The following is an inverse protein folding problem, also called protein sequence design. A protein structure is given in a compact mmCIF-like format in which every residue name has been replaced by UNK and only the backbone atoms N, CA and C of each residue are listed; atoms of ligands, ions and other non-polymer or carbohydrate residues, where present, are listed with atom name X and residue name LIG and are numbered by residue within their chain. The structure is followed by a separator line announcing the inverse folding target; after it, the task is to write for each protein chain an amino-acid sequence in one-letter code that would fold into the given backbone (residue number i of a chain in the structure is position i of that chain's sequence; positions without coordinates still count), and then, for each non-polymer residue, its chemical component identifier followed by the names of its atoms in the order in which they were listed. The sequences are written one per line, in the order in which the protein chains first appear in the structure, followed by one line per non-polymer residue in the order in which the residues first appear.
data_IF_912081919042
#
_entry.id   IF_912081919042
#
_cell.length_a   1.000
_cell.length_b   1.000
_cell.length_c   1.000
_cell.angle_alpha   90.00
_cell.angle_beta   90.00
_cell.angle_gamma   90.00
#
_symmetry.space_group_name_H-M   'P 1'
#
loop_
_entity.id
_entity.type
_entity.pdbx_description
1 polymer ?
#
# COMPACT_ATOMS: atom_id res chain seq x y z
N UNK A 1 -10.42 22.75 17.03
CA UNK A 1 -10.61 24.29 16.43
C UNK A 1 -9.95 24.75 17.89
N UNK A 2 -8.72 25.03 18.20
CA UNK A 2 -8.37 25.38 18.76
C UNK A 2 -6.96 27.04 18.37
N UNK A 3 -7.84 27.28 17.38
CA UNK A 3 -6.87 28.14 16.63
C UNK A 3 -7.49 29.81 15.43
N UNK A 4 -8.60 28.66 15.52
CA UNK A 4 -9.50 29.50 14.34
C UNK A 4 -10.69 30.54 15.08
N UNK A 5 -10.84 31.44 15.37
CA UNK A 5 -11.62 32.20 15.87
C UNK A 5 -13.22 32.45 15.40
N UNK A 6 -12.79 32.94 14.53
CA UNK A 6 -13.96 32.66 13.25
C UNK A 6 -15.31 31.44 12.56
N UNK A 7 -14.08 30.32 13.06
CA UNK A 7 -15.08 28.98 12.52
C UNK A 7 -15.40 28.51 14.03
N UNK A 8 -14.74 28.96 15.22
CA UNK A 8 -15.61 28.57 16.54
C UNK A 8 -16.38 29.72 16.65
N UNK A 9 -16.83 30.41 15.92
CA UNK A 9 -17.87 31.69 16.12
C UNK A 9 -18.92 30.81 15.01
N UNK A 10 -18.79 30.39 14.07
CA UNK A 10 -19.49 29.94 13.00
C UNK A 10 -20.13 28.71 13.59
N UNK A 11 -19.64 28.03 14.13
CA UNK A 11 -19.95 26.62 14.70
C UNK A 11 -20.45 27.17 16.38
N UNK A 12 -20.70 28.36 16.74
CA UNK A 12 -21.66 28.31 17.85
C UNK A 12 -20.35 27.30 18.90
N UNK A 13 -19.43 27.77 19.16
CA UNK A 13 -18.03 26.64 19.80
C UNK A 13 -18.43 25.37 20.30
N UNK A 14 -19.27 24.62 18.95
CA UNK A 14 -19.05 23.21 19.35
C UNK A 14 -17.81 22.84 19.24
N UNK A 15 -17.04 21.75 19.86
CA UNK A 15 -15.90 21.22 19.62
C UNK A 15 -16.16 20.08 19.56
N UNK A 16 -16.17 19.12 18.61
CA UNK A 16 -16.63 17.73 18.06
C UNK A 16 -15.58 17.35 18.34
N UNK A 17 -15.49 15.93 19.20
CA UNK A 17 -14.19 15.31 19.49
C UNK A 17 -13.90 14.46 17.97
N UNK A 18 -12.67 13.64 18.06
CA UNK A 18 -12.52 12.73 17.27
C UNK A 18 -13.11 11.86 16.74
N UNK A 19 -14.18 11.25 17.96
CA UNK A 19 -14.85 10.12 17.64
C UNK A 19 -16.04 11.24 17.08
N UNK A 20 -16.96 11.50 17.10
CA UNK A 20 -17.47 12.20 16.36
C UNK A 20 -17.63 12.88 15.06
N UNK A 21 -16.39 13.86 14.86
CA UNK A 21 -16.04 13.73 13.38
C UNK A 21 -15.66 12.29 12.58
N UNK A 22 -15.14 11.63 13.06
CA UNK A 22 -14.83 10.19 12.17
C UNK A 22 -16.24 9.27 12.07
N UNK A 23 -17.02 9.23 13.15
CA UNK A 23 -18.76 8.87 12.92
C UNK A 23 -19.71 9.51 12.23
N UNK A 24 -19.49 11.08 12.23
CA UNK A 24 -20.06 12.03 11.01
C UNK A 24 -19.62 11.69 9.57
N UNK A 25 -17.89 11.26 9.71
CA UNK A 25 -17.42 10.79 7.78
C UNK A 25 -17.98 9.35 7.54
N UNK A 26 -18.18 8.35 8.46
CA UNK A 26 -18.53 7.24 8.27
C UNK A 26 -20.12 7.00 7.66
N UNK A 27 -21.18 8.15 8.55
CA UNK A 27 -22.28 7.68 8.26
C UNK A 27 -22.74 8.64 7.17
N UNK A 28 -22.33 9.87 6.91
CA UNK A 28 -22.41 10.45 5.81
C UNK A 28 -21.31 10.66 4.33
N UNK A 29 -21.02 9.84 4.11
CA UNK A 29 -19.72 9.42 3.06
C UNK A 29 -20.07 9.81 1.99
N UNK A 30 -21.60 9.28 1.90
CA UNK A 30 -22.00 9.79 0.25
C UNK A 30 -22.06 11.23 0.20
N UNK A 31 -22.89 12.21 1.21
CA UNK A 31 -23.27 13.68 1.05
C UNK A 31 -21.26 14.01 1.05
N UNK A 32 -20.36 13.69 1.84
CA UNK A 32 -19.03 14.04 1.60
C UNK A 32 -18.78 14.13 0.06
N UNK A 33 -18.55 12.42 -0.36
CA UNK A 33 -18.44 12.59 -2.12
C UNK A 33 -18.81 13.39 -2.63
N UNK A 34 -20.51 13.76 -2.21
CA UNK A 34 -21.44 14.66 -3.35
C UNK A 34 -20.88 16.01 -3.59
N UNK A 35 -20.41 16.74 -2.05
CA UNK A 35 -19.77 18.13 -1.91
C UNK A 35 -18.42 17.78 -2.45
N UNK A 36 -17.39 16.95 -2.23
CA UNK A 36 -16.36 17.10 -3.44
C UNK A 36 -16.40 16.93 -4.43
N UNK A 37 -17.35 16.37 -5.17
CA UNK A 37 -17.83 16.65 -6.52
C UNK A 37 -18.52 17.91 -6.46
N UNK A 38 -19.36 18.41 -6.28
CA UNK A 38 -19.51 19.72 -6.73
C UNK A 38 -18.45 20.63 -6.38
N UNK A 39 -17.44 20.71 -5.49
CA UNK A 39 -16.25 21.89 -5.11
C UNK A 39 -15.63 21.47 -6.65
N UNK A 40 -15.47 19.76 -7.20
CA UNK A 40 -14.60 20.06 -8.68
C UNK A 40 -15.46 20.51 -9.70
N UNK A 41 -16.57 20.72 -9.59
CA UNK A 41 -17.77 21.76 -10.27
C UNK A 41 -17.12 22.90 -10.49
N UNK A 42 -17.39 23.27 -9.49
CA UNK A 42 -17.22 24.89 -9.14
C UNK A 42 -15.96 24.85 -9.60
N UNK A 43 -14.64 24.64 -9.25
CA UNK A 43 -13.44 24.72 -10.22
C UNK A 43 -13.39 24.88 -11.09
N UNK A 44 -14.08 23.65 -12.11
CA UNK A 44 -14.57 24.09 -13.73
C UNK A 44 -14.75 25.01 -14.01
N UNK A 45 -15.90 25.38 -13.41
CA UNK A 45 -16.70 26.73 -13.46
C UNK A 45 -15.84 28.18 -13.65
N UNK A 46 -15.04 27.87 -12.56
CA UNK A 46 -14.12 28.97 -12.52
C UNK A 46 -12.74 28.96 -13.28
N UNK A 47 -12.89 27.99 -13.99
CA UNK A 47 -11.54 27.77 -15.04
C UNK A 47 -10.15 27.39 -14.35
N UNK A 48 -10.31 26.82 -13.21
CA UNK A 48 -8.86 26.79 -12.47
C UNK A 48 -8.69 25.23 -13.26
N UNK A 49 -9.27 24.02 -13.39
CA UNK A 49 -8.59 23.19 -14.75
C UNK A 49 -8.34 23.57 -15.57
N UNK A 50 -8.43 24.45 -16.31
CA UNK A 50 -7.85 24.91 -17.18
C UNK A 50 -7.16 24.05 -18.17
N UNK A 51 -5.74 23.74 -17.69
CA UNK A 51 -4.72 23.01 -17.67
C UNK A 51 -5.08 21.72 -17.76
N UNK A 52 -5.12 20.94 -18.80
CA UNK A 52 -4.95 19.53 -19.08
C UNK A 52 -3.98 18.74 -18.60
N UNK A 53 -3.42 19.23 -17.36
CA UNK A 53 -2.02 18.31 -16.92
C UNK A 53 -2.06 18.22 -15.70
N UNK A 54 -1.69 16.98 -14.95
CA UNK A 54 -2.15 16.42 -13.82
C UNK A 54 -0.52 15.82 -13.30
N UNK A 55 -0.67 15.64 -12.17
CA UNK A 55 0.49 14.96 -11.35
C UNK A 55 -0.29 13.89 -10.65
N UNK A 56 0.23 12.65 -10.81
CA UNK A 56 -0.39 11.21 -9.86
C UNK A 56 0.85 10.94 -9.21
N UNK A 57 0.47 10.46 -8.09
CA UNK A 57 0.95 9.89 -6.98
C UNK A 57 0.85 9.26 -6.03
N UNK A 58 1.55 8.58 -4.90
CA UNK A 58 0.69 7.37 -3.87
C UNK A 58 1.46 7.86 -2.96
N UNK A 59 0.49 7.78 -2.08
CA UNK A 59 1.11 7.93 -0.67
C UNK A 59 0.52 6.84 0.50
N UNK A 60 1.49 6.26 1.28
CA UNK A 60 1.24 5.14 2.22
C UNK A 60 0.80 6.17 3.79
N UNK A 61 -0.47 5.20 3.85
CA UNK A 61 -1.33 5.85 4.71
C UNK A 61 -1.36 4.85 6.37
N UNK A 62 -1.11 5.25 7.63
CA UNK A 62 -1.21 4.26 8.23
C UNK A 62 -2.53 3.80 8.78
N UNK A 63 -2.77 2.46 8.80
CA UNK A 63 -4.11 2.13 9.52
C UNK A 63 -3.85 2.05 10.95
N UNK A 64 -5.14 1.40 11.50
CA UNK A 64 -4.95 0.84 13.15
C UNK A 64 -5.07 -0.41 13.10
N UNK A 65 -3.41 -1.02 12.71
CA UNK A 65 -3.06 -2.07 12.98
C UNK A 65 -1.67 -1.73 12.93
N UNK A 66 -1.09 -2.68 14.19
CA UNK A 66 0.41 -2.76 13.95
C UNK A 66 0.72 -3.72 13.27
N UNK A 67 1.84 -4.18 13.17
CA UNK A 67 2.85 -4.75 12.34
C UNK A 67 2.70 -6.71 12.84
N UNK A 68 2.84 -6.42 14.16
CA UNK A 68 2.94 -7.83 14.53
C UNK A 68 1.05 -8.29 14.87
N UNK A 69 -0.20 -7.56 14.54
CA UNK A 69 -1.47 -7.95 14.40
C UNK A 69 -1.73 -8.43 13.28
N UNK A 70 -0.68 -8.36 12.18
CA UNK A 70 -0.73 -8.69 10.81
C UNK A 70 0.11 -10.06 10.40
N UNK A 71 -0.60 -10.81 10.15
CA UNK A 71 -0.22 -11.93 9.41
C UNK A 71 -0.11 -12.42 8.03
N UNK A 72 1.01 -13.38 7.48
CA UNK A 72 1.03 -13.64 6.43
C UNK A 72 2.16 -15.05 6.50
N UNK A 73 1.83 -15.77 5.61
CA UNK A 73 2.68 -17.52 5.88
C UNK A 73 3.72 -17.20 6.15
N UNK A 74 4.42 -16.25 6.08
CA UNK A 74 6.18 -16.33 5.87
C UNK A 74 6.21 -15.91 7.42
N UNK A 75 5.22 -14.45 7.76
CA UNK A 75 5.70 -13.82 8.68
C UNK A 75 5.03 -14.73 10.03
N UNK A 76 4.21 -15.91 9.65
CA UNK A 76 3.28 -16.92 10.65
C UNK A 76 4.93 -18.22 10.60
N UNK A 77 5.37 -18.40 10.23
CA UNK A 77 6.66 -19.41 9.66
C UNK A 77 7.47 -18.76 10.73
N UNK A 78 7.81 -17.14 10.74
CA UNK A 78 9.10 -16.65 11.41
C UNK A 78 9.16 -16.68 12.49
N UNK A 79 7.30 -16.03 12.88
CA UNK A 79 7.09 -16.25 14.20
C UNK A 79 7.20 -17.30 15.53
N UNK A 80 6.82 -18.54 15.02
CA UNK A 80 6.63 -19.90 15.10
C UNK A 80 8.31 -20.41 15.20
N UNK A 81 9.23 -20.13 14.55
CA UNK A 81 10.18 -20.39 14.50
C UNK A 81 11.13 -19.82 15.62
N UNK A 82 10.50 -18.56 16.14
CA UNK A 82 11.26 -17.89 17.22
C UNK A 82 10.87 -18.10 18.85
N UNK A 83 9.82 -18.27 19.14
CA UNK A 83 8.87 -19.00 19.25
C UNK A 83 9.59 -20.64 19.83
N UNK A 84 9.86 -21.49 18.54
CA UNK A 84 10.61 -22.72 19.25
C UNK A 84 11.67 -22.18 19.65
N UNK A 85 12.64 -21.75 19.24
CA UNK A 85 13.92 -21.39 19.97
C UNK A 85 13.82 -20.98 21.22
N UNK A 86 13.02 -20.04 21.38
CA UNK A 86 12.74 -19.59 22.57
C UNK A 86 11.84 -20.74 23.38
N UNK A 87 11.68 -21.76 23.31
CA UNK A 87 11.38 -22.97 24.11
C UNK A 87 12.19 -23.52 24.19
N UNK A 88 13.05 -23.56 23.52
CA UNK A 88 14.18 -24.29 23.73
C UNK A 88 15.55 -24.13 24.38
N UNK A 89 15.60 -22.48 24.33
CA UNK A 89 16.35 -22.00 25.24
C UNK A 89 15.68 -21.99 26.82
N UNK A 90 14.51 -21.76 26.89
CA UNK A 90 14.20 -22.20 28.01
C UNK A 90 14.38 -23.51 28.92
N UNK A 91 13.91 -24.32 28.20
CA UNK A 91 14.29 -25.71 28.26
C UNK A 91 15.70 -26.01 29.16
N UNK A 92 16.63 -25.77 28.01
CA UNK A 92 17.84 -26.03 28.19
C UNK A 92 18.37 -25.06 29.93
N UNK A 93 17.40 -23.44 30.30
CA UNK A 93 17.74 -23.16 31.40
C UNK A 93 17.37 -24.18 32.31
N UNK A 94 16.11 -24.61 31.87
CA UNK A 94 15.43 -25.48 33.65
C UNK A 94 16.36 -26.65 33.58
N UNK A 95 16.87 -27.66 32.78
CA UNK A 95 18.01 -28.81 32.77
C UNK A 95 18.98 -28.16 33.43
N UNK A 96 19.57 -27.22 33.38
CA UNK A 96 20.53 -26.45 34.14
C UNK A 96 20.26 -25.66 35.68
N UNK A 97 19.19 -25.34 35.57
CA UNK A 97 19.22 -25.33 37.22
C UNK A 97 18.62 -26.55 37.88
N UNK A 98 18.08 -27.75 37.63
CA UNK A 98 18.05 -28.68 38.14
C UNK A 98 18.99 -29.41 38.27
N UNK A 99 20.34 -29.31 37.47
CA UNK A 99 21.77 -30.09 37.55
C UNK A 99 22.55 -29.48 38.80
N UNK A 100 22.60 -28.29 38.87
CA UNK A 100 23.57 -27.08 39.26
C UNK A 100 22.80 -26.55 40.96
N UNK A 101 21.80 -26.02 41.37
CA UNK A 101 21.05 -25.42 41.82
C UNK A 101 20.19 -25.51 43.00
N UNK A 102 20.69 -25.21 44.33
CA UNK A 102 19.84 -25.55 45.60
C UNK A 102 18.23 -25.23 45.36
N UNK A 103 17.73 -25.50 46.39
CA UNK A 103 15.88 -25.72 46.37
C UNK A 103 15.67 -24.16 45.97
N UNK A 104 16.12 -23.18 46.25
CA UNK A 104 15.42 -22.26 46.85
C UNK A 104 15.00 -21.30 45.38
N UNK A 105 15.21 -22.12 44.43
CA UNK A 105 15.22 -21.07 43.45
C UNK A 105 14.00 -21.35 42.41
N UNK A 106 12.71 -22.25 43.34
CA UNK A 106 11.76 -22.59 42.84
C UNK A 106 10.65 -21.35 42.03
N UNK A 107 10.88 -20.01 42.41
CA UNK A 107 9.87 -19.05 41.64
C UNK A 107 10.59 -19.18 40.59
N UNK A 108 12.00 -19.09 40.19
CA UNK A 108 11.87 -18.85 38.60
C UNK A 108 12.03 -19.93 37.87
N UNK A 109 11.62 -21.29 38.25
CA UNK A 109 11.86 -22.38 37.41
C UNK A 109 10.21 -22.60 37.37
N UNK A 110 9.34 -22.07 38.37
CA UNK A 110 7.13 -21.84 38.07
C UNK A 110 7.44 -20.56 37.03
N UNK A 111 7.84 -19.85 36.93
CA UNK A 111 8.45 -18.45 36.15
C UNK A 111 8.44 -19.23 34.72
N UNK A 112 9.30 -19.57 34.40
CA UNK A 112 9.74 -20.87 33.21
C UNK A 112 9.02 -21.32 32.29
N UNK A 113 8.49 -22.15 33.56
CA UNK A 113 7.44 -22.95 33.06
C UNK A 113 5.90 -22.47 32.54
N UNK A 114 5.61 -21.27 33.08
CA UNK A 114 4.67 -20.47 32.81
C UNK A 114 5.06 -19.41 31.44
N UNK A 115 5.78 -19.44 31.56
CA UNK A 115 6.20 -18.96 30.06
C UNK A 115 6.46 -19.63 28.80
N UNK A 116 6.57 -20.85 29.14
CA UNK A 116 6.81 -22.17 28.30
C UNK A 116 5.24 -22.43 27.70
N UNK A 117 4.45 -22.55 28.84
CA UNK A 117 2.97 -22.94 28.86
C UNK A 117 2.69 -21.66 27.74
N UNK A 118 2.67 -20.48 28.22
CA UNK A 118 1.98 -19.43 27.28
C UNK A 118 3.02 -19.00 25.62
N UNK A 119 4.15 -19.34 25.38
CA UNK A 119 4.42 -19.88 24.31
C UNK A 119 3.87 -21.40 23.23
N UNK A 120 4.01 -22.09 24.12
CA UNK A 120 2.90 -23.25 23.49
C UNK A 120 1.73 -22.87 23.15
N UNK A 121 0.93 -22.20 23.72
CA UNK A 121 -0.72 -21.71 23.64
C UNK A 121 0.06 -20.33 22.21
N UNK A 122 0.58 -20.24 22.42
CA UNK A 122 0.84 -18.91 21.47
C UNK A 122 1.12 -19.92 19.90
N UNK A 123 1.97 -20.86 20.09
CA UNK A 123 2.38 -21.68 18.86
C UNK A 123 0.86 -22.24 18.17
N UNK A 124 0.07 -22.39 19.09
CA UNK A 124 -1.43 -23.29 18.65
C UNK A 124 -2.36 -22.11 18.07
N UNK A 125 -2.11 -20.87 18.76
CA UNK A 125 -3.06 -20.09 18.25
C UNK A 125 -2.39 -19.65 16.62
N UNK A 126 -1.19 -19.35 16.45
CA UNK A 126 -0.32 -19.70 15.31
C UNK A 126 -0.84 -20.27 13.84
N UNK A 127 -0.63 -21.63 14.29
CA UNK A 127 -1.18 -22.68 13.20
C UNK A 127 -2.80 -22.36 13.31
N UNK A 128 -3.49 -21.87 13.97
CA UNK A 128 -5.32 -22.10 13.57
C UNK A 128 -5.20 -20.89 12.60
N UNK A 129 -4.25 -19.79 12.65
CA UNK A 129 -4.06 -18.56 11.75
C UNK A 129 -3.78 -18.64 10.56
N UNK A 130 -2.77 -19.98 10.59
CA UNK A 130 -1.99 -20.58 9.39
C UNK A 130 -2.81 -21.23 8.36
N UNK A 131 -4.12 -21.96 8.72
CA UNK A 131 -5.02 -22.70 8.43
C UNK A 131 -5.80 -21.99 7.66
N UNK A 132 -5.96 -20.65 8.40
CA UNK A 132 -7.15 -19.73 7.88
C UNK A 132 -6.52 -18.70 6.78
N UNK A 133 -5.32 -18.33 6.63
CA UNK A 133 -4.62 -17.75 5.54
C UNK A 133 -4.86 -19.05 4.58
N UNK A 134 -4.29 -19.71 4.69
CA UNK A 134 -5.01 -20.86 3.05
C UNK A 134 -6.45 -20.60 2.34
N UNK A 135 -7.21 -19.72 3.26
CA UNK A 135 -8.75 -19.67 2.54
C UNK A 135 -9.12 -18.63 2.26
N UNK A 136 -7.83 -17.67 2.36
CA UNK A 136 -7.76 -16.25 2.03
C UNK A 136 -6.83 -16.00 0.52
N UNK A 137 -8.18 -15.43 -0.39
CA UNK A 137 -6.80 -14.98 -1.54
C UNK A 137 -5.82 -14.20 -1.84
N UNK A 138 -5.84 -13.10 -0.78
CA UNK A 138 -4.20 -12.64 -0.68
C UNK A 138 -3.27 -12.83 0.01
N UNK A 139 -3.81 -13.98 0.89
CA UNK A 139 -2.84 -14.97 2.37
C UNK A 139 -2.62 -13.83 3.19
N UNK A 140 -3.18 -13.04 3.39
CA UNK A 140 -3.27 -12.16 4.65
C UNK A 140 -4.12 -11.61 5.42
N UNK A 141 -4.09 -11.47 6.69
CA UNK A 141 -4.68 -11.45 7.65
C UNK A 141 -4.18 -10.13 8.91
N UNK A 142 -5.53 -9.41 9.12
CA UNK A 142 -5.35 -7.71 9.62
C UNK A 142 -6.01 -7.94 10.94
N UNK A 143 -5.65 -8.21 11.98
CA UNK A 143 -6.59 -8.17 12.81
C UNK A 143 -7.82 -7.15 13.74
N UNK A 144 -7.01 -5.91 13.38
CA UNK A 144 -7.40 -5.02 14.07
C UNK A 144 -8.30 -4.41 13.12
N UNK A 145 -7.77 -4.01 12.13
CA UNK A 145 -8.64 -3.34 10.88
C UNK A 145 -8.52 -4.49 9.52
N UNK A 146 -9.20 -5.22 9.01
CA UNK A 146 -9.54 -5.92 8.30
C UNK A 146 -9.20 -6.31 6.64
N UNK A 147 -9.78 -4.24 6.71
CA UNK A 147 -8.97 -4.32 4.75
C UNK A 147 -7.63 -3.78 4.86
N UNK A 148 -6.74 -2.94 6.09
CA UNK A 148 -5.72 -3.21 5.59
C UNK A 148 -4.52 -3.93 5.23
N UNK A 149 -3.54 -3.67 4.74
CA UNK A 149 -2.93 -4.83 4.25
C UNK A 149 -1.38 -4.33 4.40
N UNK A 150 -0.22 -5.21 4.63
CA UNK A 150 1.12 -5.07 4.65
C UNK A 150 2.11 -4.34 3.22
N UNK A 151 2.58 -3.29 3.38
CA UNK A 151 2.68 -2.37 2.64
C UNK A 151 4.53 -2.24 2.71
N UNK A 152 5.00 -2.24 1.43
CA UNK A 152 6.56 -2.28 1.63
C UNK A 152 6.34 -0.34 1.56
N UNK A 153 7.62 0.17 2.61
CA UNK A 153 8.47 1.26 2.35
C UNK A 153 10.10 1.24 2.26
N UNK A 154 10.21 2.44 1.71
CA UNK A 154 11.84 2.56 1.55
C UNK A 154 12.84 2.42 2.67
N UNK A 155 12.53 1.91 3.99
CA UNK A 155 13.12 1.75 4.65
C UNK A 155 13.88 0.21 5.59
N UNK A 156 14.70 -0.13 5.84
CA UNK A 156 14.91 -1.45 6.04
C UNK A 156 14.28 -1.70 7.12
N UNK A 157 13.33 -2.82 7.01
CA UNK A 157 12.13 -3.22 8.32
C UNK A 157 10.99 -2.54 8.17
N UNK A 158 11.20 -0.94 7.80
CA UNK A 158 10.04 -0.65 7.87
C UNK A 158 8.72 -0.50 7.33
N UNK A 159 8.11 -2.15 6.77
CA UNK A 159 6.69 -2.14 6.19
C UNK A 159 5.73 -1.60 6.89
N UNK A 160 4.91 -1.29 6.46
CA UNK A 160 3.77 -0.29 7.47
C UNK A 160 2.33 -1.57 6.76
N UNK A 161 1.54 -1.86 7.74
CA UNK A 161 0.10 -1.86 7.70
C UNK A 161 -0.22 -0.54 7.66
N UNK A 162 -1.67 -0.81 6.26
CA UNK A 162 -2.05 0.58 5.78
C UNK A 162 -2.65 0.47 4.59
N UNK A 163 -3.09 1.44 4.17
CA UNK A 163 -3.73 1.72 2.51
C UNK A 163 -2.51 2.74 2.43
N UNK A 164 -2.70 2.56 0.60
CA UNK A 164 -2.20 3.19 -0.61
C UNK A 164 -3.34 4.56 -1.44
N UNK A 165 -3.12 5.71 -0.56
CA UNK A 165 -3.96 6.57 -1.16
C UNK A 165 -3.45 7.36 -2.61
N UNK A 166 -4.02 6.98 -3.63
CA UNK A 166 -3.62 7.47 -5.04
C UNK A 166 -4.13 8.89 -5.15
N UNK A 167 -3.73 9.84 -5.83
CA UNK A 167 -4.09 11.52 -5.88
C UNK A 167 -3.53 11.35 -7.11
N UNK A 168 -4.32 12.50 -7.70
CA UNK A 168 -4.13 13.36 -8.94
C UNK A 168 -4.65 14.81 -8.33
N UNK A 169 -3.45 15.27 -8.83
CA UNK A 169 -3.45 16.75 -8.14
C UNK A 169 -3.44 17.69 -9.57
N UNK A 170 -3.63 18.79 -9.70
CA UNK A 170 -3.60 19.53 -11.30
C UNK A 170 -2.54 20.54 -10.88
N UNK A 171 -1.45 20.71 -12.17
CA UNK A 171 -0.57 20.97 -12.18
C UNK A 171 -0.35 22.58 -11.99
N UNK A 172 -1.02 23.55 -12.26
CA UNK A 172 -1.14 24.65 -12.20
C UNK A 172 -1.62 25.80 -10.85
N UNK A 173 -2.60 24.81 -9.92
CA UNK A 173 -3.52 25.53 -8.79
C UNK A 173 -3.18 24.48 -7.77
N UNK A 174 -2.58 23.43 -8.03
CA UNK A 174 -2.32 22.53 -7.10
C UNK A 174 -3.49 21.98 -6.02
N UNK A 175 -4.75 21.57 -7.03
CA UNK A 175 -5.70 20.96 -6.29
C UNK A 175 -6.16 19.73 -6.80
N UNK A 176 -6.62 18.98 -5.64
CA UNK A 176 -6.94 17.36 -5.83
C UNK A 176 -8.17 17.31 -6.79
N UNK A 177 -8.23 16.61 -7.68
CA UNK A 177 -8.87 16.35 -9.08
C UNK A 177 -9.72 15.06 -8.16
N UNK A 178 -8.50 14.38 -8.41
CA UNK A 178 -8.81 12.75 -7.92
C UNK A 178 -8.68 12.43 -6.86
N UNK A 179 -9.14 11.47 -6.15
CA UNK A 179 -8.54 10.34 -5.20
C UNK A 179 -8.47 9.04 -5.05
N UNK A 180 -8.30 8.09 -4.40
CA UNK A 180 -8.79 6.80 -4.14
C UNK A 180 -7.89 5.80 -3.36
N UNK A 181 -8.35 5.35 -2.43
CA UNK A 181 -7.87 4.51 -1.58
C UNK A 181 -7.99 2.94 -1.74
N UNK A 182 -6.75 2.49 -1.63
CA UNK A 182 -6.64 0.81 -2.06
C UNK A 182 -5.45 0.30 -0.94
N UNK A 183 -5.94 -0.99 -1.48
CA UNK A 183 -5.02 -2.02 -0.07
C UNK A 183 -4.08 -2.59 -1.52
N UNK A 184 -3.77 -2.07 -2.47
CA UNK A 184 -2.37 -2.16 -3.03
C UNK A 184 -1.36 -1.70 -2.46
N UNK A 185 -0.22 -2.33 -2.62
CA UNK A 185 1.17 -2.05 -1.75
C UNK A 185 1.77 -1.19 -2.70
N UNK A 186 1.47 -0.87 -4.00
CA UNK A 186 2.52 -1.02 -5.25
C UNK A 186 2.06 -0.07 -5.96
N UNK A 187 2.12 1.05 -6.93
CA UNK A 187 1.79 1.84 -7.84
C UNK A 187 1.17 1.78 -8.99
N UNK A 188 1.54 0.36 -9.42
CA UNK A 188 2.35 -0.25 -10.50
C UNK A 188 0.87 -0.35 -11.81
N UNK A 189 -0.22 -0.54 -11.17
CA UNK A 189 -1.73 -0.39 -12.11
C UNK A 189 -2.58 0.45 -11.56
N UNK A 190 -2.20 1.63 -10.91
CA UNK A 190 -3.02 2.52 -10.78
C UNK A 190 -2.84 3.83 -11.38
N UNK A 191 -2.17 4.29 -12.51
CA UNK A 191 -2.10 4.79 -13.66
C UNK A 191 -3.36 5.27 -14.42
N UNK A 192 -3.99 4.57 -14.96
CA UNK A 192 -5.06 4.47 -16.02
C UNK A 192 -6.07 4.59 -15.07
N UNK A 193 -6.24 4.37 -14.17
CA UNK A 193 -7.52 4.62 -13.71
C UNK A 193 -7.58 5.29 -12.77
N UNK A 194 -6.70 5.95 -12.05
CA UNK A 194 -6.34 7.54 -11.70
C UNK A 194 -6.11 9.09 -12.50
N UNK A 195 -6.03 8.53 -13.96
CA UNK A 195 -5.70 9.27 -14.55
C UNK A 195 -7.05 9.57 -15.44
N UNK A 196 -8.00 8.57 -15.71
CA UNK A 196 -9.10 8.73 -16.31
C UNK A 196 -10.35 9.25 -15.35
N UNK A 197 -9.94 9.03 -13.71
CA UNK A 197 -11.04 9.29 -13.36
C UNK A 197 -10.24 11.07 -12.94
N UNK A 198 -9.31 11.50 -13.01
CA UNK A 198 -9.08 12.89 -13.11
C UNK A 198 -9.15 13.59 -14.87
N UNK A 199 -9.51 12.61 -15.80
CA UNK A 199 -9.82 13.89 -17.37
C UNK A 199 -11.18 13.63 -17.11
N UNK A 200 -12.14 13.01 -16.55
CA UNK A 200 -13.29 12.58 -16.10
C UNK A 200 -14.01 13.75 -14.83
N UNK A 201 -12.87 14.14 -14.43
CA UNK A 201 -13.51 15.27 -13.18
C UNK A 201 -13.19 16.52 -13.32
N UNK A 202 -12.04 16.70 -14.74
CA UNK A 202 -12.21 18.27 -15.35
C UNK A 202 -12.46 18.14 -16.30
N UNK A 203 -13.49 17.46 -16.78
CA UNK A 203 -14.25 17.63 -18.22
C UNK A 203 -13.41 17.93 -19.38
N UNK A 204 -12.05 17.26 -19.65
CA UNK A 204 -11.26 17.01 -20.70
C UNK A 204 -11.68 15.92 -21.98
N UNK A 205 -11.23 16.01 -22.81
CA UNK A 205 -11.08 14.56 -23.91
C UNK A 205 -10.09 14.29 -23.80
N UNK A 206 -8.56 15.28 -23.70
CA UNK A 206 -7.51 14.67 -23.62
C UNK A 206 -6.69 15.53 -22.51
N UNK A 207 -6.01 13.93 -22.15
CA UNK A 207 -5.01 14.89 -20.70
C UNK A 207 -3.67 14.42 -20.83
N UNK A 208 -2.87 15.28 -20.22
CA UNK A 208 -1.07 14.59 -20.00
C UNK A 208 -1.46 14.18 -18.56
N UNK A 209 -0.71 13.16 -18.12
CA UNK A 209 -0.61 12.59 -16.89
C UNK A 209 1.17 12.68 -16.45
N UNK A 210 1.56 13.07 -15.26
CA UNK A 210 2.98 12.83 -14.96
C UNK A 210 3.09 12.11 -13.64
N UNK A 211 3.94 10.98 -13.80
CA UNK A 211 3.79 10.14 -12.38
C UNK A 211 5.65 9.75 -12.70
N UNK A 212 5.61 9.17 -11.25
CA UNK A 212 7.05 8.62 -11.13
C UNK A 212 7.06 7.54 -11.91
N UNK A 213 8.68 6.99 -11.42
CA UNK A 213 8.67 5.17 -12.49
C UNK A 213 7.77 3.96 -11.62
N UNK A 214 7.52 4.44 -10.33
CA UNK A 214 6.73 3.30 -9.48
C UNK A 214 5.25 3.00 -10.22
N UNK A 215 4.93 4.34 -10.94
CA UNK A 215 3.68 3.76 -11.97
C UNK A 215 3.84 3.42 -13.36
N UNK A 216 5.34 2.82 -14.21
CA UNK A 216 5.40 2.24 -15.31
C UNK A 216 5.19 1.02 -15.17
N UNK A 217 3.98 0.79 -16.19
CA UNK A 217 3.64 -0.46 -16.69
C UNK A 217 3.12 -0.34 -18.02
N UNK A 218 3.58 -1.18 -19.31
CA UNK A 218 3.14 -1.09 -20.59
C UNK A 218 1.87 -1.11 -20.90
N UNK A 219 1.46 -1.97 -20.30
CA UNK A 219 -0.32 -1.97 -20.22
C UNK A 219 -0.88 -0.76 -19.94
N UNK A 220 -0.42 -0.37 -18.87
CA UNK A 220 -1.45 0.87 -18.11
C UNK A 220 -0.96 1.99 -19.19
N UNK A 221 0.32 2.56 -19.58
CA UNK A 221 0.32 3.05 -20.23
C UNK A 221 0.03 3.18 -21.66
N UNK A 222 -0.58 2.12 -22.38
CA UNK A 222 -1.29 1.78 -23.40
C UNK A 222 -2.53 1.93 -23.15
N UNK A 223 -3.33 1.56 -21.97
CA UNK A 223 -4.51 2.12 -21.67
C UNK A 223 -4.69 3.25 -21.38
N UNK A 224 -3.72 4.12 -20.99
CA UNK A 224 -3.87 5.53 -20.55
C UNK A 224 -3.81 6.05 -22.14
N UNK A 225 -2.63 5.82 -23.59
CA UNK A 225 -2.88 6.05 -24.77
C UNK A 225 -4.77 6.23 -25.29
N UNK A 226 -5.07 4.69 -25.34
CA UNK A 226 -6.43 4.42 -25.75
C UNK A 226 -6.97 5.35 -25.35
N UNK A 227 -6.98 5.91 -24.15
CA UNK A 227 -8.14 6.46 -23.27
C UNK A 227 -7.61 8.03 -23.90
N UNK A 228 -6.86 9.01 -24.61
CA UNK A 228 -6.49 10.04 -25.02
C UNK A 228 -5.51 10.58 -24.01
N UNK A 229 -5.23 9.70 -23.19
CA UNK A 229 -4.09 10.76 -21.74
C UNK A 229 -2.91 10.01 -22.20
N UNK A 230 -2.12 11.38 -22.17
CA UNK A 230 -0.71 10.95 -22.46
C UNK A 230 0.29 10.74 -21.20
N UNK A 231 0.48 9.78 -21.26
CA UNK A 231 1.37 9.37 -19.52
C UNK A 231 2.81 9.95 -19.97
N UNK A 232 3.05 10.64 -18.72
CA UNK A 232 5.08 10.80 -18.72
C UNK A 232 5.25 10.59 -17.78
N UNK A 233 5.96 9.57 -18.00
CA UNK A 233 6.69 8.95 -16.79
C UNK A 233 8.73 8.38 -17.06
N UNK A 234 9.42 8.54 -15.91
CA UNK A 234 10.74 7.58 -16.43
C UNK A 234 10.36 6.10 -16.87
N UNK A 235 11.18 6.07 -18.16
CA UNK A 235 11.52 4.36 -18.07
C UNK A 235 12.49 3.47 -16.61
N UNK A 236 12.02 2.30 -16.60
CA UNK A 236 13.25 2.39 -15.63
C UNK A 236 14.13 1.36 -16.39
N UNK A 237 15.61 1.38 -16.31
CA UNK A 237 16.26 0.25 -16.58
C UNK A 237 16.19 -0.91 -16.27
N UNK A 238 15.70 -1.30 -15.17
CA UNK A 238 15.58 -2.57 -14.27
C UNK A 238 14.67 -3.64 -15.07
N UNK A 239 15.23 -4.87 -15.39
CA UNK A 239 14.55 -5.80 -15.95
C UNK A 239 14.73 -7.47 -15.00
N UNK A 240 13.61 -8.13 -14.80
CA UNK A 240 13.89 -9.45 -14.19
C UNK A 240 14.51 -10.51 -15.66
N UNK A 241 14.38 -9.72 -16.66
CA UNK A 241 14.85 -10.73 -17.88
C UNK A 241 16.26 -11.31 -17.60
N UNK A 242 17.46 -10.08 -17.22
CA UNK A 242 18.44 -10.79 -16.85
C UNK A 242 18.85 -11.93 -15.89
N UNK A 243 18.20 -11.35 -14.67
CA UNK A 243 17.94 -12.71 -13.29
C UNK A 243 17.78 -13.86 -13.84
N UNK A 244 16.49 -13.78 -14.90
CA UNK A 244 16.31 -14.92 -15.23
C UNK A 244 16.77 -15.62 -17.07
N UNK A 245 18.00 -15.03 -17.33
CA UNK A 245 19.15 -15.37 -18.18
C UNK A 245 18.50 -15.23 -19.58
N UNK A 246 17.72 -14.58 -19.42
CA UNK A 246 17.09 -13.83 -21.03
C UNK A 246 17.65 -12.65 -21.80
N UNK A 247 17.91 -12.39 -22.23
CA UNK A 247 17.75 -11.39 -22.94
C UNK A 247 17.24 -9.99 -22.36
N UNK A 248 17.95 -8.71 -22.42
CA UNK A 248 17.25 -7.53 -21.34
C UNK A 248 16.92 -6.47 -22.80
N UNK A 249 15.47 -5.71 -22.16
CA UNK A 249 15.34 -4.48 -23.22
C UNK A 249 16.45 -3.88 -23.72
N UNK A 250 17.29 -3.77 -23.09
CA UNK A 250 18.73 -3.10 -23.50
C UNK A 250 19.46 -3.51 -25.14
N UNK A 251 18.83 -5.06 -24.68
CA UNK A 251 19.79 -5.63 -25.87
C UNK A 251 19.14 -5.57 -27.63
N UNK A 252 17.97 -5.44 -27.08
CA UNK A 252 17.11 -5.12 -28.63
C UNK A 252 17.11 -3.95 -29.26
N UNK A 253 16.88 -3.31 -30.61
CA UNK A 253 17.33 -2.55 -31.18
C UNK A 253 15.75 -2.69 -31.98
N UNK A 254 15.41 -1.22 -31.51
CA UNK A 254 14.15 -0.35 -32.22
C UNK A 254 14.61 0.36 -33.68
N UNK A 255 13.74 -0.77 -34.32
CA UNK A 255 14.32 -0.04 -36.07
C UNK A 255 13.19 0.96 -35.99
N UNK A 256 13.06 2.30 -35.78
CA UNK A 256 11.90 3.31 -36.09
C UNK A 256 11.39 3.14 -37.68
N UNK A 257 11.83 2.84 -38.34
CA UNK A 257 11.44 3.31 -40.38
C UNK A 257 10.28 2.05 -39.95
N UNK A 258 10.63 0.67 -39.71
CA UNK A 258 9.72 -0.39 -40.07
C UNK A 258 8.93 -0.87 -38.32
N UNK A 259 8.32 0.08 -37.01
CA UNK A 259 8.31 0.36 -36.51
C UNK A 259 8.18 -1.03 -35.08
N UNK A 260 9.53 -2.03 -35.38
CA UNK A 260 10.13 -3.29 -34.86
C UNK A 260 11.27 -3.12 -33.98
N UNK A 261 11.25 -3.95 -33.44
CA UNK A 261 12.23 -4.55 -32.66
C UNK A 261 13.12 -5.85 -32.96
N UNK A 262 14.33 -5.59 -32.80
CA UNK A 262 15.03 -6.71 -33.73
C UNK A 262 16.08 -7.28 -32.25
N UNK A 263 15.54 -8.13 -31.92
CA UNK A 263 16.65 -8.87 -31.29
C UNK A 263 17.57 -9.36 -31.29
N UNK A 264 18.56 -10.15 -30.19
CA UNK A 264 20.17 -9.90 -30.03
C UNK A 264 20.58 -11.03 -31.09
N UNK A 265 19.37 -11.87 -31.48
CA UNK A 265 19.84 -13.07 -32.75
C UNK A 265 18.66 -13.07 -33.91
N UNK A 266 18.90 -11.55 -34.26
CA UNK A 266 18.49 -10.81 -35.45
C UNK A 266 17.04 -11.16 -36.12
N UNK A 267 15.76 -11.75 -35.30
CA UNK A 267 14.92 -12.22 -35.31
C UNK A 267 14.17 -10.14 -35.58
N UNK A 268 13.27 -9.94 -35.78
CA UNK A 268 12.19 -9.02 -35.46
C UNK A 268 10.77 -9.49 -35.64
N UNK A 269 10.60 -8.37 -34.73
CA UNK A 269 9.14 -8.56 -33.41
C UNK A 269 7.99 -7.88 -33.93
N UNK A 270 7.62 -8.31 -35.14
CA UNK A 270 6.55 -7.49 -35.39
C UNK A 270 5.34 -7.34 -35.00
N UNK A 271 4.40 -5.51 -34.84
CA UNK A 271 3.34 -5.20 -34.32
C UNK A 271 2.02 -5.92 -34.64
N UNK A 272 1.31 -6.26 -33.43
CA UNK A 272 0.64 -7.18 -33.49
C UNK A 272 -0.79 -6.09 -33.25
#
# INVERSE_FOLDING_TARGET
CQRNIELMWLTGRLAPDFKTIADFRRDNSTGIRNVCRRFVVLCRDLKLFSQALVAIDGSKFKAVNTRDRNFTAGKVDKRQQQIEESIQRYLSALETADRTQPAEIELKTTRLREKIAQLRQQMHSLDQIKEELKTLPDGQISMTDPDARSMATSGKGSGMVGYNVQMAVDAKHHLIVAHEVTNIGNDRAQLNSMARAARDAMGKTRLKAIADRGYFSAQEIKACADTGIAAILPKPTTSSAKAGGRFDRADFIYIARDDEYQCPVGERAIYR
#
